data_IF_306755149725
#
_entry.id   IF_306755149725
#
_cell.length_a   1.000
_cell.length_b   1.000
_cell.length_c   1.000
_cell.angle_alpha   90.00
_cell.angle_beta   90.00
_cell.angle_gamma   90.00
#
_symmetry.space_group_name_H-M   'P 1'
#
loop_
_entity.id
_entity.type
_entity.pdbx_description
1 polymer ?
#
# COMPACT_ATOMS: atom_id res chain seq x y z
N UNK A 1 -7.49 3.82 0.89
CA UNK A 1 -8.25 4.94 2.48
C UNK A 1 -6.53 5.59 2.71
N UNK A 2 -6.75 6.79 2.74
CA UNK A 2 -5.96 7.76 3.04
C UNK A 2 -6.65 8.68 4.67
N UNK A 3 -5.90 9.19 5.43
CA UNK A 3 -6.36 10.62 6.38
C UNK A 3 -5.01 11.04 5.99
N UNK A 4 -4.59 12.52 5.55
CA UNK A 4 -3.81 13.55 5.94
C UNK A 4 -4.21 14.44 6.63
N UNK A 5 -3.28 15.03 7.70
CA UNK A 5 -3.18 16.82 8.18
C UNK A 5 -1.73 17.22 7.47
N UNK A 6 -2.02 18.24 6.99
CA UNK A 6 -0.76 19.24 6.89
C UNK A 6 -0.82 20.33 8.11
N UNK A 7 0.29 20.30 8.72
CA UNK A 7 0.71 21.29 9.49
C UNK A 7 0.54 22.75 9.72
N UNK A 8 0.39 23.27 8.27
CA UNK A 8 0.54 24.59 7.43
C UNK A 8 0.68 24.62 6.31
N UNK A 9 -0.53 25.58 5.22
CA UNK A 9 -0.46 25.82 4.19
C UNK A 9 0.61 26.56 3.93
N UNK A 10 1.58 27.34 4.52
CA UNK A 10 3.22 27.58 4.67
C UNK A 10 3.83 26.56 4.25
N UNK A 11 4.30 25.86 5.14
CA UNK A 11 5.45 24.82 5.27
C UNK A 11 5.14 23.61 3.76
N UNK A 12 3.47 23.40 3.71
CA UNK A 12 2.94 22.27 3.09
C UNK A 12 3.67 20.89 3.36
N UNK A 13 4.00 21.24 4.79
CA UNK A 13 4.30 19.47 4.84
C UNK A 13 3.46 18.85 5.88
N UNK A 14 3.15 17.73 5.92
CA UNK A 14 1.89 16.91 6.86
C UNK A 14 2.34 15.66 6.55
N UNK A 15 1.52 14.68 8.08
CA UNK A 15 1.45 13.32 8.22
C UNK A 15 -0.03 12.94 7.31
N UNK A 16 0.11 11.28 7.18
CA UNK A 16 -0.49 10.78 6.86
C UNK A 16 -0.69 9.82 7.51
N UNK A 17 -1.53 8.99 7.82
CA UNK A 17 -2.22 7.36 7.72
C UNK A 17 -2.99 6.97 6.32
N UNK A 18 -2.04 5.94 5.72
CA UNK A 18 -2.16 5.22 4.61
C UNK A 18 -2.81 3.94 4.69
N UNK A 19 -4.21 3.40 4.16
CA UNK A 19 -3.99 2.25 4.30
C UNK A 19 -4.59 1.53 2.87
N UNK A 20 -3.24 0.52 2.13
CA UNK A 20 -4.00 0.39 0.70
C UNK A 20 -3.60 -1.06 0.00
N UNK A 21 -3.88 -2.05 -0.95
CA UNK A 21 -4.32 -2.97 -0.86
C UNK A 21 -3.69 -3.11 -2.34
N UNK A 22 -2.41 -4.41 -2.14
CA UNK A 22 -1.90 -5.05 -3.48
C UNK A 22 -2.62 -6.44 -4.02
N UNK A 23 -2.69 -6.60 -4.84
CA UNK A 23 -2.66 -8.09 -5.19
C UNK A 23 -1.61 -8.36 -5.89
N UNK A 24 -0.97 -9.79 -5.34
CA UNK A 24 0.25 -9.87 -6.19
C UNK A 24 -0.54 -11.80 -6.49
N UNK A 25 0.03 -12.09 -7.26
CA UNK A 25 0.40 -13.52 -8.35
C UNK A 25 1.92 -14.06 -8.51
N UNK A 26 1.36 -15.22 -7.85
CA UNK A 26 3.44 -16.02 -8.00
C UNK A 26 3.21 -15.86 -9.68
N UNK A 27 4.21 -15.91 -10.02
CA UNK A 27 4.50 -16.45 -11.79
C UNK A 27 4.86 -17.57 -11.83
N UNK A 28 4.04 -18.33 -12.94
CA UNK A 28 3.97 -19.72 -13.26
C UNK A 28 5.24 -20.37 -13.28
N UNK A 29 5.48 -21.27 -12.52
CA UNK A 29 7.10 -22.47 -12.41
C UNK A 29 7.55 -21.37 -10.81
N UNK A 30 7.28 -20.48 -10.40
CA UNK A 30 7.99 -19.71 -9.08
C UNK A 30 7.33 -20.18 -8.16
N UNK A 31 6.56 -20.86 -7.49
CA UNK A 31 6.21 -21.78 -5.92
C UNK A 31 6.84 -22.76 -6.15
N UNK A 32 7.94 -23.55 -4.90
CA UNK A 32 8.42 -24.50 -4.57
C UNK A 32 7.71 -25.91 -4.64
N UNK A 33 7.86 -26.23 -5.26
CA UNK A 33 7.13 -27.56 -5.60
C UNK A 33 6.47 -28.71 -4.23
N UNK A 34 6.53 -28.13 -3.42
CA UNK A 34 5.91 -28.11 -1.99
C UNK A 34 4.54 -27.91 -2.29
N UNK A 35 4.29 -26.70 -2.57
CA UNK A 35 2.66 -25.68 -2.53
C UNK A 35 2.07 -26.26 -4.33
N UNK A 36 0.54 -26.86 -3.61
CA UNK A 36 -0.36 -27.08 -4.85
C UNK A 36 -0.72 -25.16 -5.11
N UNK A 37 -0.98 -24.64 -4.12
CA UNK A 37 -1.54 -23.54 -4.19
C UNK A 37 -0.81 -22.40 -3.50
N UNK A 38 -0.30 -21.28 -3.70
CA UNK A 38 -0.36 -20.28 -3.19
C UNK A 38 -0.91 -18.30 -3.86
N UNK A 39 -1.59 -18.15 -2.80
CA UNK A 39 -2.63 -17.10 -3.14
C UNK A 39 -2.80 -15.83 -2.25
N UNK A 40 -2.61 -14.87 -2.51
CA UNK A 40 -3.14 -13.70 -1.86
C UNK A 40 -4.11 -12.71 -2.17
N UNK A 41 -5.00 -13.87 -2.42
CA UNK A 41 -6.80 -13.58 -3.19
C UNK A 41 -7.14 -12.41 -2.44
N UNK A 42 -6.95 -12.17 -0.99
CA UNK A 42 -7.24 -11.09 -0.36
C UNK A 42 -6.50 -9.93 -0.44
N UNK A 43 -5.14 -10.28 -0.57
CA UNK A 43 -4.00 -9.30 -1.07
C UNK A 43 -3.47 -8.99 0.34
N UNK A 44 -2.24 -8.56 -0.10
CA UNK A 44 -1.54 -7.42 0.88
C UNK A 44 -2.42 -6.36 1.19
N UNK A 45 -2.70 -6.08 2.94
CA UNK A 45 -2.50 -4.69 3.44
C UNK A 45 -1.84 -4.25 4.09
N UNK A 46 -1.59 -3.54 3.35
CA UNK A 46 -0.31 -1.98 3.27
C UNK A 46 -1.26 -1.02 4.75
N UNK A 47 -0.17 -0.87 5.56
CA UNK A 47 -0.75 0.13 6.68
C UNK A 47 1.09 0.83 7.07
N UNK A 48 1.06 2.10 6.44
CA UNK A 48 1.90 3.23 6.35
C UNK A 48 1.77 4.41 7.03
N UNK A 49 2.82 5.54 7.64
CA UNK A 49 2.66 6.36 7.96
C UNK A 49 3.62 7.31 7.07
N UNK A 50 3.16 8.27 6.82
CA UNK A 50 3.53 9.16 5.41
C UNK A 50 4.29 10.46 5.89
N UNK A 51 4.80 10.41 5.73
CA UNK A 51 5.64 12.54 5.54
C UNK A 51 5.10 13.01 4.23
N UNK A 52 3.99 13.58 4.02
CA UNK A 52 3.58 14.51 2.60
C UNK A 52 4.74 15.51 2.33
N UNK A 53 4.71 16.64 1.48
CA UNK A 53 4.57 17.89 1.12
C UNK A 53 3.77 17.96 -0.07
N UNK A 54 3.22 19.05 -0.03
CA UNK A 54 2.09 19.92 -0.98
C UNK A 54 2.52 21.11 -1.80
N UNK A 55 2.07 21.60 -3.01
CA UNK A 55 2.20 22.92 -3.03
C UNK A 55 1.00 23.70 -2.66
N UNK A 56 1.66 25.12 -2.38
CA UNK A 56 0.68 26.22 -2.14
C UNK A 56 -0.21 26.52 -2.80
N UNK A 57 -0.05 26.41 -4.37
CA UNK A 57 -0.39 27.25 -5.47
C UNK A 57 -1.64 26.92 -6.02
N UNK A 58 -2.56 27.29 -5.87
CA UNK A 58 -4.19 27.50 -6.57
C UNK A 58 -4.93 26.27 -6.08
N UNK A 59 -5.72 26.40 -7.02
CA UNK A 59 -6.53 24.85 -7.28
C UNK A 59 -5.90 23.66 -7.28
N UNK A 60 -4.56 23.56 -8.39
CA UNK A 60 -4.09 22.25 -8.52
C UNK A 60 -2.62 22.29 -7.74
N UNK A 61 -2.81 21.45 -7.12
CA UNK A 61 -1.77 21.86 -5.85
C UNK A 61 -0.55 19.88 -6.00
N UNK A 62 0.57 20.66 -6.60
CA UNK A 62 1.21 19.21 -6.90
C UNK A 62 1.93 18.51 -5.08
N UNK A 63 2.18 17.44 -5.23
CA UNK A 63 2.23 16.92 -4.05
C UNK A 63 3.37 15.50 -3.83
N UNK A 64 3.82 15.41 -2.71
CA UNK A 64 5.07 14.13 -3.12
C UNK A 64 5.21 14.00 -1.62
N UNK A 65 5.98 12.08 -1.35
CA UNK A 65 5.61 12.13 -0.01
C UNK A 65 6.47 10.73 -0.09
N UNK A 66 6.55 10.09 1.32
CA UNK A 66 7.28 9.08 1.31
C UNK A 66 6.56 8.17 2.77
N UNK A 67 6.65 7.02 2.64
CA UNK A 67 6.00 6.47 4.02
C UNK A 67 6.69 5.02 4.13
N UNK A 68 6.73 4.58 5.64
CA UNK A 68 6.88 3.06 5.77
C UNK A 68 5.86 2.79 7.11
N UNK A 69 5.70 1.61 6.62
CA UNK A 69 5.00 0.76 7.81
C UNK A 69 5.04 -0.81 7.19
N UNK A 70 4.01 -1.46 8.13
CA UNK A 70 3.71 -2.58 7.61
C UNK A 70 2.82 -3.67 6.88
N UNK A 71 2.26 -4.53 7.10
CA UNK A 71 1.45 -5.46 6.09
C UNK A 71 1.10 -6.33 7.28
N UNK A 72 -0.52 -6.42 6.47
CA UNK A 72 -1.53 -7.61 6.83
C UNK A 72 -1.80 -8.23 5.73
N UNK A 73 -0.92 -9.63 5.69
CA UNK A 73 -1.42 -10.46 4.38
C UNK A 73 -2.48 -11.17 4.67
N UNK A 74 -3.54 -11.38 3.77
CA UNK A 74 -4.44 -12.55 3.94
C UNK A 74 -3.72 -14.14 2.99
N UNK A 75 -3.10 -15.02 3.68
CA UNK A 75 -2.26 -15.96 3.45
C UNK A 75 -3.30 -17.27 2.99
N UNK A 76 -3.74 -17.97 1.52
CA UNK A 76 -4.20 -18.81 0.81
C UNK A 76 -3.25 -19.89 0.73
N UNK A 77 -2.84 -20.78 1.13
CA UNK A 77 -1.58 -22.16 0.81
C UNK A 77 -2.02 -23.28 1.23
N UNK A 78 -2.04 -24.05 0.28
CA UNK A 78 -1.88 -25.31 0.31
C UNK A 78 -1.11 -26.58 0.02
N UNK A 79 -1.13 -27.54 0.56
CA UNK A 79 0.12 -28.58 0.65
C UNK A 79 -0.99 -29.80 0.63
N UNK A 80 -0.34 -30.98 -0.09
CA UNK A 80 -0.91 -32.42 0.33
C UNK A 80 -1.55 -32.64 1.49
N UNK A 81 -1.16 -32.30 2.21
CA UNK A 81 -1.42 -32.18 3.90
C UNK A 81 -1.96 -31.61 4.74
N UNK A 82 -1.72 -30.01 3.93
CA UNK A 82 -2.62 -29.19 5.04
C UNK A 82 -3.01 -28.33 4.43
N UNK A 83 -3.45 -27.09 4.81
CA UNK A 83 -4.14 -25.80 4.25
C UNK A 83 -3.66 -24.53 5.56
N UNK A 84 -3.82 -23.39 4.84
CA UNK A 84 -3.49 -22.25 5.95
C UNK A 84 -4.50 -20.76 4.98
N UNK A 85 -5.48 -20.08 6.20
CA UNK A 85 -6.35 -19.65 5.23
C UNK A 85 -6.59 -18.23 6.19
N UNK A 86 -5.44 -17.34 6.43
CA UNK A 86 -5.91 -16.83 7.42
C UNK A 86 -5.47 -14.98 7.12
N UNK A 87 -5.45 -14.03 7.98
CA UNK A 87 -4.57 -12.65 8.27
C UNK A 87 -3.84 -13.46 9.44
N UNK A 88 -2.50 -12.59 8.69
CA UNK A 88 -1.11 -12.77 9.79
C UNK A 88 -0.97 -11.30 9.74
N UNK A 89 -0.91 -11.06 10.98
CA UNK A 89 -0.44 -9.48 11.46
C UNK A 89 0.80 -9.18 11.66
N UNK A 90 1.33 -8.18 10.88
CA UNK A 90 2.66 -7.67 10.92
C UNK A 90 3.88 -7.98 10.66
N UNK A 91 3.23 -9.01 9.63
CA UNK A 91 4.02 -10.04 8.53
C UNK A 91 5.12 -9.19 7.52
N UNK A 92 5.96 -8.39 8.14
CA UNK A 92 6.80 -7.71 7.02
C UNK A 92 6.55 -5.79 6.80
N UNK A 93 7.84 -5.22 5.90
CA UNK A 93 8.42 -3.98 6.05
C UNK A 93 7.56 -3.80 4.90
N UNK A 94 6.98 -2.45 4.78
CA UNK A 94 6.42 -1.67 3.61
C UNK A 94 7.31 -0.66 3.83
N UNK A 95 7.67 0.08 2.68
CA UNK A 95 8.06 1.69 1.78
C UNK A 95 7.46 2.10 1.01
N UNK A 96 7.01 3.15 0.54
CA UNK A 96 6.30 3.74 -0.56
C UNK A 96 6.87 4.95 -1.05
N UNK A 97 6.84 5.75 -2.33
CA UNK A 97 6.96 6.82 -2.83
C UNK A 97 5.81 7.29 -3.33
N UNK A 98 5.42 8.35 -3.04
CA UNK A 98 4.19 9.28 -4.25
C UNK A 98 4.18 10.75 -4.38
N UNK A 99 3.78 10.63 -6.06
CA UNK A 99 3.88 11.87 -6.50
C UNK A 99 2.66 12.14 -7.16
N UNK A 100 1.85 13.13 -7.17
CA UNK A 100 0.83 13.30 -7.54
C UNK A 100 0.03 14.50 -7.77
N UNK A 101 -0.83 14.98 -8.35
CA UNK A 101 -1.53 16.19 -8.15
C UNK A 101 -2.96 16.15 -7.57
N UNK A 102 -3.31 17.00 -6.90
CA UNK A 102 -4.80 17.78 -6.52
C UNK A 102 -5.30 18.90 -6.85
N UNK A 103 -6.60 18.58 -7.19
CA UNK A 103 -7.33 19.67 -8.01
C UNK A 103 -8.34 19.81 -6.68
N UNK A 104 -9.00 21.30 -6.03
CA UNK A 104 -9.53 21.60 -5.25
C UNK A 104 -10.86 22.35 -6.37
N UNK A 105 -12.22 21.39 -5.67
CA UNK A 105 -13.33 21.67 -6.28
C UNK A 105 -13.49 22.92 -5.59
N UNK A 106 -14.71 23.85 -6.25
CA UNK A 106 -15.17 24.80 -5.15
C UNK A 106 -16.26 24.03 -4.06
N UNK A 107 -15.91 24.35 -2.46
CA UNK A 107 -16.01 23.78 -1.22
C UNK A 107 -15.40 22.63 -0.83
N UNK A 108 -15.67 21.91 0.07
CA UNK A 108 -14.54 21.11 1.00
C UNK A 108 -13.99 19.87 -0.17
N UNK A 109 -14.74 19.64 -0.90
CA UNK A 109 -14.07 18.61 -1.93
C UNK A 109 -13.14 18.89 -3.44
N UNK A 110 -12.52 17.64 -3.13
CA UNK A 110 -11.38 17.82 -4.41
C UNK A 110 -11.02 16.31 -4.76
N UNK A 111 -10.17 16.35 -5.98
CA UNK A 111 -9.79 14.86 -6.28
C UNK A 111 -8.59 14.86 -7.11
N UNK A 112 -7.48 13.96 -7.22
CA UNK A 112 -6.47 13.55 -7.34
C UNK A 112 -6.24 12.53 -8.51
N UNK A 113 -5.01 12.76 -8.93
CA UNK A 113 -4.28 11.99 -9.41
C UNK A 113 -2.54 11.63 -8.44
N UNK A 114 -2.48 10.33 -8.31
CA UNK A 114 -1.20 10.13 -7.87
C UNK A 114 -0.45 9.09 -8.02
N UNK A 115 0.72 8.75 -8.58
CA UNK A 115 1.58 7.87 -8.92
C UNK A 115 2.40 7.80 -7.64
N UNK A 116 2.13 6.34 -7.57
CA UNK A 116 3.07 5.66 -6.38
C UNK A 116 3.46 4.40 -6.28
N UNK A 117 4.52 4.32 -6.00
CA UNK A 117 5.68 2.78 -6.22
C UNK A 117 5.71 2.44 -4.74
N UNK A 118 5.67 1.40 -4.45
CA UNK A 118 6.18 0.44 -3.37
C UNK A 118 7.11 -0.30 -3.28
N UNK A 119 7.28 -0.49 -2.07
CA UNK A 119 8.22 -1.97 -1.74
C UNK A 119 8.25 -2.64 -0.64
N UNK A 120 7.89 -4.03 -1.18
CA UNK A 120 7.26 -4.40 0.23
C UNK A 120 7.91 -5.58 0.85
N UNK A 121 9.06 -6.41 1.70
CA UNK A 121 9.10 -7.54 2.03
C UNK A 121 8.29 -7.88 3.03
N UNK A 122 7.57 -9.29 2.74
CA UNK A 122 6.96 -10.18 3.50
C UNK A 122 7.93 -11.10 4.12
N UNK A 123 6.73 -11.90 4.98
CA UNK A 123 7.19 -13.03 5.67
C UNK A 123 6.26 -14.12 5.98
N UNK A 124 6.05 -14.75 5.33
CA UNK A 124 4.36 -15.39 5.81
C UNK A 124 4.58 -17.32 5.95
N UNK A 125 3.90 -17.42 7.05
CA UNK A 125 3.65 -18.43 7.31
C UNK A 125 3.13 -19.68 6.45
N UNK A 126 3.37 -20.69 5.72
CA UNK A 126 2.66 -21.40 4.93
C UNK A 126 2.69 -22.75 5.40
N UNK A 127 2.05 -23.87 4.81
CA UNK A 127 2.37 -25.50 5.40
C UNK A 127 3.86 -26.13 5.11
N UNK A 128 4.07 -26.11 6.05
CA UNK A 128 5.71 -26.92 5.76
C UNK A 128 6.85 -25.76 6.01
N UNK A 129 6.38 -24.43 6.54
CA UNK A 129 7.78 -23.39 7.00
C UNK A 129 6.99 -22.15 6.54
N UNK A 130 8.08 -21.16 6.48
CA UNK A 130 8.00 -20.02 6.52
C UNK A 130 8.60 -19.62 4.48
N UNK A 131 7.56 -18.64 3.86
CA UNK A 131 7.53 -18.73 3.01
C UNK A 131 8.07 -16.51 2.74
N UNK A 132 8.83 -16.02 2.01
CA UNK A 132 9.63 -14.72 1.77
C UNK A 132 9.95 -14.59 0.90
N UNK A 133 8.96 -13.05 0.43
CA UNK A 133 9.35 -12.49 -0.54
C UNK A 133 9.85 -11.18 -0.90
N UNK A 134 10.24 -10.81 -1.98
CA UNK A 134 9.62 -8.73 -2.36
C UNK A 134 9.30 -8.77 -3.23
N UNK A 135 8.09 -7.62 -3.44
CA UNK A 135 7.56 -6.89 -4.06
C UNK A 135 7.51 -5.46 -4.02
N UNK A 136 7.95 -5.36 -5.40
CA UNK A 136 7.51 -4.12 -6.25
C UNK A 136 6.34 -4.07 -7.07
N UNK A 137 5.73 -2.79 -6.13
CA UNK A 137 4.49 -2.72 -7.50
C UNK A 137 4.40 -1.08 -7.58
N UNK A 138 4.00 -0.59 -8.72
CA UNK A 138 3.72 0.58 -9.59
C UNK A 138 2.11 0.47 -9.19
N UNK A 139 1.60 2.02 -9.03
CA UNK A 139 0.16 2.31 -9.22
C UNK A 139 0.01 3.53 -9.70
N UNK A 140 -0.65 3.53 -10.51
CA UNK A 140 -1.39 4.52 -10.62
C UNK A 140 -2.82 4.82 -9.80
N UNK A 141 -2.95 5.72 -9.59
CA UNK A 141 -4.11 5.89 -7.94
C UNK A 141 -4.89 7.41 -8.57
N UNK A 142 -5.91 7.42 -8.86
CA UNK A 142 -7.30 8.64 -8.60
C UNK A 142 -8.42 8.12 -7.90
N UNK A 143 -8.64 9.54 -7.30
CA UNK A 143 -9.74 9.67 -6.35
C UNK A 143 -10.65 11.06 -6.09
N UNK A 144 -11.30 11.20 -5.05
CA UNK A 144 -11.96 12.50 -4.68
C UNK A 144 -11.39 12.55 -3.13
N UNK A 145 -11.45 13.75 -2.80
CA UNK A 145 -10.95 14.06 -1.07
C UNK A 145 -11.83 15.00 -0.44
N UNK A 146 -12.00 14.66 0.76
CA UNK A 146 -12.89 16.21 1.54
C UNK A 146 -11.70 16.77 2.24
N UNK A 147 -11.15 18.04 2.36
CA UNK A 147 -10.57 19.06 3.34
C UNK A 147 -11.47 19.18 4.36
N UNK A 148 -11.41 18.84 5.92
CA UNK A 148 -12.08 18.82 6.68
C UNK A 148 -11.82 20.19 7.30
#
# INVERSE_FOLDING_TARGET
>A
MRAAHFFSEESGWGLALDFFHDKAYAADGSIAPALRRLSFSHGLNHVTVDVDWRTRAGPLRPYGGVGAGSLVPHVEAQSDSASVDEYQWFRGISAKAQVGVQWRLPGPAGIFLEYRLTFAYLRVSVPGGDLSTWLRTHHLVAGAFVAL
#
